data_IF_387358124078
#
_entry.id   IF_387358124078
#
_cell.length_a   1.000
_cell.length_b   1.000
_cell.length_c   1.000
_cell.angle_alpha   90.00
_cell.angle_beta   90.00
_cell.angle_gamma   90.00
#
_symmetry.space_group_name_H-M   'P 1'
#
loop_
_entity.id
_entity.type
_entity.pdbx_description
1 polymer ?
#
# COMPACT_ATOMS: atom_id res chain seq x y z
N UNK A 1 31.88 -6.56 7.39
CA UNK A 1 30.55 -6.44 7.57
C UNK A 1 30.16 -4.72 8.06
N UNK A 2 29.63 -4.36 6.58
CA UNK A 2 29.26 -3.19 6.94
C UNK A 2 27.96 -2.88 7.96
N UNK A 3 28.32 -2.14 9.18
CA UNK A 3 27.20 -1.93 10.53
C UNK A 3 26.37 -0.95 10.00
N UNK A 4 25.29 -0.67 10.01
CA UNK A 4 24.22 -0.12 9.97
C UNK A 4 24.60 0.97 11.08
N UNK A 5 24.31 2.24 9.99
CA UNK A 5 24.86 3.66 10.75
C UNK A 5 23.44 4.58 11.00
N UNK A 6 23.12 3.60 12.14
CA UNK A 6 21.77 4.10 13.23
C UNK A 6 21.74 4.76 14.15
N UNK A 7 23.00 5.11 14.70
CA UNK A 7 23.03 5.48 15.88
C UNK A 7 22.04 7.11 16.17
N UNK A 8 22.56 7.84 14.75
CA UNK A 8 21.46 9.09 15.71
C UNK A 8 20.17 8.97 14.83
N UNK A 9 19.39 7.83 14.31
CA UNK A 9 18.31 7.28 14.19
C UNK A 9 17.32 7.31 15.08
N UNK A 10 16.41 7.75 15.54
CA UNK A 10 15.45 7.28 16.73
C UNK A 10 14.80 6.10 16.50
N UNK A 11 14.69 4.91 17.59
CA UNK A 11 14.61 4.05 17.12
C UNK A 11 12.99 3.92 16.94
N UNK A 12 12.07 4.86 17.41
CA UNK A 12 10.92 4.38 17.48
C UNK A 12 10.26 6.16 17.58
N UNK A 13 9.09 5.82 17.03
CA UNK A 13 8.61 7.34 16.15
C UNK A 13 7.31 7.13 16.43
N UNK A 14 6.48 8.50 16.58
CA UNK A 14 5.31 8.17 16.20
C UNK A 14 4.01 8.73 14.91
N UNK A 15 3.54 7.56 14.25
CA UNK A 15 2.73 7.81 12.91
C UNK A 15 2.23 9.34 12.80
N UNK A 16 1.79 10.18 13.79
CA UNK A 16 1.38 11.49 13.91
C UNK A 16 2.59 12.55 13.16
N UNK A 17 3.34 12.35 13.62
CA UNK A 17 4.28 13.55 13.57
C UNK A 17 5.24 12.66 12.62
N UNK A 18 5.84 11.66 12.65
CA UNK A 18 6.60 11.37 11.63
C UNK A 18 6.72 11.70 10.49
N UNK A 19 7.74 11.90 9.52
CA UNK A 19 7.81 12.42 8.45
C UNK A 19 8.19 11.49 7.16
N UNK A 20 8.82 10.47 8.03
CA UNK A 20 9.14 9.18 7.24
C UNK A 20 11.05 9.64 6.48
N UNK A 21 11.46 10.34 7.11
CA UNK A 21 12.89 10.56 6.64
C UNK A 21 14.04 9.64 6.42
N UNK A 22 14.18 8.48 7.73
CA UNK A 22 14.84 7.62 7.93
C UNK A 22 13.89 6.42 7.08
N UNK A 23 13.10 5.92 6.72
CA UNK A 23 12.41 4.67 5.92
C UNK A 23 13.94 4.15 5.29
N UNK A 24 14.45 2.87 5.23
CA UNK A 24 14.89 2.57 4.87
C UNK A 24 16.67 1.36 5.56
N UNK A 25 16.96 0.91 4.30
CA UNK A 25 18.30 0.84 5.43
C UNK A 25 19.49 1.56 4.93
N UNK A 26 20.51 1.84 6.26
CA UNK A 26 21.44 2.59 6.25
C UNK A 26 22.87 2.34 6.70
N UNK A 27 23.90 1.30 5.73
CA UNK A 27 24.55 0.70 5.35
C UNK A 27 25.59 1.49 4.16
N UNK A 28 26.26 1.70 4.48
CA UNK A 28 27.42 2.52 3.66
C UNK A 28 26.96 1.96 1.98
N UNK A 29 27.14 0.98 2.02
CA UNK A 29 26.81 0.23 0.59
C UNK A 29 25.51 0.70 -0.34
N UNK A 30 24.30 0.59 1.29
CA UNK A 30 22.78 0.97 0.73
C UNK A 30 23.38 2.66 0.13
N UNK A 31 23.59 3.29 0.85
CA UNK A 31 23.92 4.89 0.36
C UNK A 31 24.93 4.86 -0.78
N UNK A 32 25.60 4.76 -1.19
CA UNK A 32 26.14 4.84 -2.37
C UNK A 32 25.85 3.96 -3.40
N UNK A 33 25.06 3.10 -3.30
CA UNK A 33 24.08 2.29 -4.24
C UNK A 33 22.81 3.43 -4.99
N UNK A 34 22.55 3.71 -3.43
CA UNK A 34 21.50 4.90 -3.74
C UNK A 34 21.81 6.51 -4.23
N UNK A 35 23.00 6.82 -4.20
CA UNK A 35 23.82 8.01 -5.01
C UNK A 35 23.84 7.52 -6.43
N UNK A 36 24.76 6.21 -6.60
CA UNK A 36 24.78 6.16 -8.23
C UNK A 36 23.68 5.83 -8.66
N UNK A 37 22.20 5.41 -8.64
CA UNK A 37 21.35 4.69 -9.14
C UNK A 37 20.01 5.75 -9.22
N UNK A 38 19.86 6.06 -7.82
CA UNK A 38 18.63 7.14 -7.95
C UNK A 38 17.96 7.56 -8.71
N UNK A 39 18.43 8.44 -9.96
CA UNK A 39 18.25 9.05 -10.57
C UNK A 39 17.98 8.26 -12.39
N UNK A 40 18.67 7.03 -12.27
CA UNK A 40 17.86 6.25 -13.00
C UNK A 40 16.52 5.49 -12.82
N UNK A 41 16.68 5.06 -11.68
CA UNK A 41 15.55 4.84 -11.06
C UNK A 41 14.05 5.29 -11.41
N UNK A 42 14.28 6.60 -11.05
CA UNK A 42 13.51 7.57 -10.92
C UNK A 42 12.76 7.43 -12.80
N UNK A 43 13.80 7.68 -13.38
CA UNK A 43 13.23 7.79 -15.06
C UNK A 43 12.60 6.22 -15.77
N UNK A 44 13.62 5.71 -15.49
CA UNK A 44 12.91 3.72 -15.45
C UNK A 44 11.66 3.81 -14.55
N UNK A 45 11.48 4.41 -13.66
CA UNK A 45 10.06 4.05 -12.92
C UNK A 45 9.01 5.16 -13.73
N UNK A 46 9.10 6.01 -14.37
CA UNK A 46 8.23 7.16 -14.68
C UNK A 46 8.11 6.40 -16.18
N UNK A 47 8.70 6.14 -16.76
CA UNK A 47 9.01 5.43 -18.34
C UNK A 47 8.04 3.85 -17.98
N UNK A 48 8.09 3.34 -16.88
CA UNK A 48 7.50 2.10 -16.81
C UNK A 48 5.60 2.58 -16.25
N UNK A 49 5.19 3.20 -15.87
CA UNK A 49 4.31 4.05 -15.41
C UNK A 49 3.55 4.74 -17.17
N UNK A 50 4.06 5.53 -17.88
CA UNK A 50 3.96 5.60 -19.05
C UNK A 50 3.28 4.43 -19.88
N UNK A 51 4.31 3.75 -20.24
CA UNK A 51 4.21 2.74 -20.88
C UNK A 51 2.87 1.64 -20.97
N UNK A 52 3.44 0.93 -19.12
CA UNK A 52 1.95 0.42 -18.49
C UNK A 52 0.71 1.30 -18.85
N UNK A 53 0.78 2.30 -18.02
CA UNK A 53 -0.64 2.75 -17.63
C UNK A 53 -1.29 4.23 -18.69
N UNK A 54 -0.06 4.54 -19.32
CA UNK A 54 -0.67 5.81 -20.27
C UNK A 54 -0.60 7.11 -19.29
N UNK A 55 -0.10 7.03 -18.12
CA UNK A 55 -0.65 7.83 -17.02
C UNK A 55 0.98 8.73 -16.40
N UNK A 56 0.52 9.65 -15.94
CA UNK A 56 1.61 10.62 -14.77
C UNK A 56 1.87 10.35 -13.44
N UNK A 57 3.13 10.09 -13.00
CA UNK A 57 2.97 9.70 -11.73
C UNK A 57 4.15 11.31 -11.10
N UNK A 58 4.16 11.10 -9.57
CA UNK A 58 4.95 11.73 -8.59
C UNK A 58 5.49 10.68 -7.65
N UNK A 59 6.99 10.59 -7.73
CA UNK A 59 7.91 9.61 -7.05
C UNK A 59 7.58 10.73 -5.51
N UNK A 60 7.52 9.68 -4.59
CA UNK A 60 7.14 9.89 -3.19
C UNK A 60 8.55 9.48 -2.42
N UNK A 61 9.06 8.40 -2.67
CA UNK A 61 10.32 7.67 -1.95
C UNK A 61 11.18 6.87 -3.03
N UNK A 62 11.97 7.12 -2.91
CA UNK A 62 13.36 6.18 -3.56
C UNK A 62 14.29 6.06 -2.59
N UNK A 63 14.76 4.57 -2.14
CA UNK A 63 15.37 3.73 -0.84
C UNK A 63 16.20 2.83 -1.60
N UNK A 64 17.16 2.18 -0.67
CA UNK A 64 18.00 1.31 -1.22
C UNK A 64 17.77 -0.14 0.23
N UNK A 65 17.94 -0.82 -0.60
CA UNK A 65 17.73 -2.08 0.40
C UNK A 65 18.99 -3.36 -0.31
N UNK A 66 18.88 -3.87 0.94
CA UNK A 66 20.09 -5.30 0.64
C UNK A 66 19.62 -6.22 1.02
N UNK A 67 19.49 -7.35 -0.41
CA UNK A 67 18.31 -8.84 -0.63
C UNK A 67 19.49 -9.48 0.46
N UNK A 68 17.85 -10.43 1.02
CA UNK A 68 18.21 -11.06 1.93
C UNK A 68 18.77 -13.09 1.23
N UNK A 69 18.46 -13.09 0.24
CA UNK A 69 18.75 -14.08 -0.69
C UNK A 69 20.40 -14.06 -0.87
N UNK A 70 21.66 -14.72 -0.42
CA UNK A 70 22.82 -15.39 -0.04
C UNK A 70 23.34 -15.68 1.27
N UNK A 71 23.88 -17.18 1.02
CA UNK A 71 24.77 -17.27 1.95
C UNK A 71 25.61 -16.66 2.69
N UNK A 72 26.06 -16.26 2.08
CA UNK A 72 27.23 -14.41 2.77
C UNK A 72 27.09 -13.20 2.38
N UNK A 73 27.18 -12.06 3.53
CA UNK A 73 27.18 -11.06 2.98
C UNK A 73 28.04 -10.30 1.30
N UNK A 74 28.84 -11.23 1.30
CA UNK A 74 29.31 -10.82 -0.29
C UNK A 74 28.27 -11.15 -1.57
N UNK A 75 27.21 -12.48 -0.78
CA UNK A 75 26.50 -12.76 -2.14
C UNK A 75 25.45 -11.95 -2.45
N UNK A 76 25.23 -10.87 -1.25
CA UNK A 76 23.78 -9.99 -1.26
C UNK A 76 24.02 -8.94 -2.37
N UNK A 77 23.07 -9.19 -2.87
CA UNK A 77 23.44 -7.67 -4.26
C UNK A 77 22.51 -6.57 -3.49
N UNK A 78 22.03 -5.31 -3.47
CA UNK A 78 21.88 -3.93 -3.28
C UNK A 78 21.05 -3.88 -4.17
N UNK A 79 19.81 -3.08 -3.90
CA UNK A 79 18.66 -2.92 -5.09
C UNK A 79 18.14 -1.66 -4.57
N UNK A 80 17.12 -0.79 -5.41
CA UNK A 80 16.29 0.23 -5.09
C UNK A 80 14.79 0.07 -5.27
N UNK A 81 14.15 0.57 -3.93
CA UNK A 81 12.57 0.67 -4.22
C UNK A 81 12.55 2.02 -4.66
N UNK A 82 11.42 2.10 -5.30
CA UNK A 82 10.96 3.29 -5.58
C UNK A 82 9.12 3.48 -5.69
N UNK A 83 8.78 4.06 -4.56
CA UNK A 83 7.33 4.47 -4.33
C UNK A 83 6.80 5.56 -5.19
N UNK A 84 5.81 5.62 -5.88
CA UNK A 84 5.20 6.81 -6.38
C UNK A 84 3.32 6.57 -6.31
N UNK A 85 3.02 7.55 -6.60
CA UNK A 85 1.51 8.10 -6.33
C UNK A 85 1.55 8.30 -8.21
N UNK A 86 0.26 7.53 -9.12
CA UNK A 86 0.35 7.63 -9.84
C UNK A 86 -0.89 8.32 -9.92
N UNK A 87 -1.12 9.47 -10.97
CA UNK A 87 -1.90 10.60 -11.26
C UNK A 87 -3.18 9.52 -12.26
N UNK A 88 -4.10 9.37 -11.36
CA UNK A 88 -5.49 8.83 -11.88
C UNK A 88 -6.56 9.85 -11.29
N UNK A 89 -7.44 9.44 -11.92
CA UNK A 89 -8.89 10.20 -11.13
C UNK A 89 -8.94 9.56 -9.63
N UNK A 90 -8.90 8.68 -9.58
CA UNK A 90 -8.27 7.88 -7.86
C UNK A 90 -6.91 7.91 -7.93
N UNK A 91 -6.05 8.04 -7.68
CA UNK A 91 -4.87 7.97 -7.11
C UNK A 91 -4.33 7.10 -6.34
N UNK A 92 -3.63 6.05 -6.86
CA UNK A 92 -3.10 4.84 -6.71
C UNK A 92 -1.62 5.11 -6.21
N UNK A 93 -0.63 4.00 -5.51
CA UNK A 93 0.77 3.88 -4.51
C UNK A 93 0.94 2.73 -5.98
N UNK A 94 2.23 2.91 -6.26
CA UNK A 94 2.99 1.93 -6.84
C UNK A 94 4.37 1.77 -6.82
N UNK A 95 4.36 0.59 -5.88
CA UNK A 95 6.73 -0.04 -6.04
C UNK A 95 6.80 -0.56 -6.92
N UNK A 96 7.92 -0.64 -7.50
CA UNK A 96 8.65 -0.94 -8.45
C UNK A 96 10.20 -1.28 -7.69
N UNK A 97 10.01 -2.62 -7.70
CA UNK A 97 12.27 -2.45 -7.12
C UNK A 97 12.75 -2.68 -8.40
N UNK A 98 14.05 -2.60 -8.01
CA UNK A 98 15.16 -2.03 -9.06
C UNK A 98 16.63 -2.65 -9.23
N UNK A 99 17.23 -3.67 -9.80
CA UNK A 99 18.25 -4.48 -9.28
C UNK A 99 19.64 -4.20 -9.98
N UNK A 100 20.63 -3.84 -9.72
CA UNK A 100 22.22 -3.86 -10.40
C UNK A 100 21.79 -5.48 -11.61
N UNK A 101 21.84 -5.05 -12.85
CA UNK A 101 22.12 -6.26 -13.68
C UNK A 101 23.35 -5.97 -14.80
N UNK A 102 23.86 -7.25 -15.28
CA UNK A 102 24.95 -7.12 -16.39
C UNK A 102 24.72 -5.71 -17.58
N UNK A 103 23.40 -5.22 -18.09
CA UNK A 103 22.53 -4.13 -18.60
C UNK A 103 22.47 -2.89 -17.95
N UNK A 104 23.22 -2.72 -17.19
CA UNK A 104 22.77 -1.43 -16.06
C UNK A 104 21.77 -1.70 -14.92
N UNK A 105 20.73 -0.99 -14.64
CA UNK A 105 19.94 -0.85 -13.72
C UNK A 105 18.59 -1.83 -14.36
N UNK A 106 17.69 -2.59 -13.39
CA UNK A 106 16.64 -3.08 -14.19
C UNK A 106 15.34 -3.65 -13.40
N UNK A 107 14.41 -2.96 -13.73
CA UNK A 107 13.39 -3.48 -12.82
C UNK A 107 13.18 -4.69 -12.70
N UNK A 108 12.87 -5.41 -11.16
CA UNK A 108 12.69 -6.58 -11.07
C UNK A 108 11.30 -6.76 -10.78
N UNK A 109 10.68 -8.26 -11.57
CA UNK A 109 9.17 -8.41 -10.92
C UNK A 109 8.64 -9.16 -9.71
N UNK A 110 7.85 -8.92 -9.28
CA UNK A 110 7.21 -9.12 -7.79
C UNK A 110 7.21 -10.54 -8.19
N UNK A 111 6.28 -10.72 -9.34
CA UNK A 111 5.30 -11.91 -9.80
C UNK A 111 6.20 -12.60 -10.76
N UNK A 112 5.81 -14.14 -11.34
CA UNK A 112 5.81 -14.34 -12.93
C UNK A 112 4.47 -13.64 -13.25
N UNK A 113 4.71 -13.28 -14.43
CA UNK A 113 3.71 -12.52 -15.45
C UNK A 113 3.16 -11.17 -14.40
N UNK A 114 3.80 -10.15 -13.66
CA UNK A 114 3.24 -9.06 -13.48
C UNK A 114 2.10 -8.82 -12.68
N UNK A 115 1.81 -9.83 -12.08
CA UNK A 115 0.10 -9.49 -11.43
C UNK A 115 0.25 -8.43 -10.87
N UNK A 116 1.22 -8.71 -9.56
CA UNK A 116 1.39 -7.68 -8.34
C UNK A 116 1.65 -5.93 -8.77
N UNK A 117 2.54 -6.18 -10.27
CA UNK A 117 2.35 -4.68 -10.66
C UNK A 117 1.39 -4.18 -11.66
N UNK A 118 0.49 -4.98 -12.08
CA UNK A 118 -1.06 -4.33 -12.44
C UNK A 118 -1.95 -4.73 -11.24
N UNK A 119 -1.85 -5.06 -10.01
CA UNK A 119 -2.94 -5.04 -8.98
C UNK A 119 -3.36 -3.62 -8.34
N UNK A 120 -2.03 -2.75 -8.22
CA UNK A 120 -2.54 -1.60 -8.34
C UNK A 120 -3.33 -0.64 -9.03
N UNK A 121 -3.26 -0.95 -10.03
CA UNK A 121 -3.92 0.08 -11.22
C UNK A 121 -5.78 -0.64 -11.08
N UNK A 122 -5.75 -2.22 -11.07
CA UNK A 122 -6.98 -2.82 -10.37
C UNK A 122 -7.88 -2.32 -9.85
N UNK A 123 -7.28 -2.14 -8.58
CA UNK A 123 -7.73 -1.70 -7.67
C UNK A 123 -8.03 -0.09 -7.58
N UNK A 124 -7.63 0.53 -8.31
CA UNK A 124 -7.49 1.71 -8.79
C UNK A 124 -9.12 1.66 -9.33
N UNK A 125 -9.48 0.83 -10.68
CA UNK A 125 -10.60 1.06 -11.07
C UNK A 125 -11.59 0.27 -10.28
N UNK A 126 -11.40 -0.57 -9.16
CA UNK A 126 -12.14 -0.97 -8.67
C UNK A 126 -12.79 0.15 -7.60
N UNK A 127 -11.74 0.76 -7.05
CA UNK A 127 -12.13 1.93 -6.32
C UNK A 127 -13.14 3.07 -7.30
N UNK A 128 -12.78 3.54 -8.22
CA UNK A 128 -13.27 4.40 -9.00
C UNK A 128 -14.57 3.51 -9.38
N UNK A 129 -15.22 2.67 -9.57
CA UNK A 129 -16.22 1.64 -9.61
C UNK A 129 -17.65 1.71 -8.81
N UNK A 130 -17.08 1.45 -7.25
CA UNK A 130 -17.24 2.15 -5.94
C UNK A 130 -17.17 3.03 -4.79
N UNK A 131 -16.95 4.40 -5.48
CA UNK A 131 -15.85 5.16 -4.76
C UNK A 131 -17.48 5.90 -4.06
N UNK A 132 -18.50 5.87 -3.63
CA UNK A 132 -19.42 6.29 -3.17
C UNK A 132 -19.44 5.44 -1.84
N UNK A 133 -19.53 4.18 -2.29
CA UNK A 133 -19.88 3.28 -0.99
C UNK A 133 -18.69 2.67 -0.51
N UNK A 134 -17.36 3.00 -0.85
CA UNK A 134 -15.97 2.84 -0.31
C UNK A 134 -16.13 4.02 0.86
N UNK A 135 -16.34 5.54 0.03
CA UNK A 135 -16.11 6.50 0.83
C UNK A 135 -16.91 6.63 1.91
N UNK A 136 -18.23 6.49 1.62
CA UNK A 136 -19.43 6.08 2.82
C UNK A 136 -18.86 5.44 3.98
N UNK A 137 -18.29 4.02 3.80
CA UNK A 137 -17.63 2.90 4.70
C UNK A 137 -16.00 4.09 5.29
N UNK A 138 -15.70 4.26 4.52
CA UNK A 138 -14.48 5.02 5.21
C UNK A 138 -14.94 6.34 5.93
N UNK A 139 -15.82 7.48 5.38
CA UNK A 139 -15.96 8.58 6.90
C UNK A 139 -16.90 7.92 7.93
N UNK A 140 -17.93 7.04 7.49
CA UNK A 140 -18.31 6.02 8.88
C UNK A 140 -17.36 5.36 9.72
N UNK A 141 -16.30 4.85 9.03
CA UNK A 141 -15.24 4.33 10.14
C UNK A 141 -14.56 5.40 10.51
N UNK A 142 -14.00 6.51 10.48
CA UNK A 142 -13.49 8.09 10.59
C UNK A 142 -13.99 8.43 11.81
N UNK A 143 -15.24 8.35 11.91
CA UNK A 143 -16.37 9.28 12.50
C UNK A 143 -16.06 8.05 13.84
N UNK A 144 -16.84 7.02 13.77
CA UNK A 144 -16.37 6.00 15.04
C UNK A 144 -15.50 5.96 15.58
N UNK A 145 -14.09 6.00 14.69
CA UNK A 145 -12.66 6.48 15.56
C UNK A 145 -12.17 7.31 16.35
N UNK A 146 -12.51 8.13 15.62
CA UNK A 146 -11.96 9.74 15.84
C UNK A 146 -12.72 10.20 17.21
N UNK A 147 -14.21 9.98 17.28
CA UNK A 147 -14.83 10.14 18.84
C UNK A 147 -14.11 9.42 19.97
N UNK A 148 -13.40 8.27 19.30
CA UNK A 148 -13.05 7.76 20.80
C UNK A 148 -11.40 7.74 20.68
N UNK A 149 -10.85 8.84 20.10
CA UNK A 149 -9.48 8.87 20.18
C UNK A 149 -8.06 8.42 19.79
N UNK A 150 -9.21 7.39 18.78
CA UNK A 150 -7.89 6.86 17.74
C UNK A 150 -7.88 7.92 16.33
N UNK A 151 -7.14 7.53 15.55
CA UNK A 151 -6.52 8.56 14.21
C UNK A 151 -5.80 7.50 13.53
N UNK A 152 -5.54 8.78 12.21
CA UNK A 152 -4.87 7.96 11.13
C UNK A 152 -3.60 8.62 11.11
N UNK A 153 -2.69 7.64 10.89
CA UNK A 153 -0.85 8.12 10.02
C UNK A 153 -1.21 9.50 9.26
N UNK A 154 -0.27 9.90 9.53
CA UNK A 154 -0.27 11.52 9.09
C UNK A 154 -0.24 11.44 7.29
N UNK A 155 -0.78 11.71 6.68
CA UNK A 155 -0.55 12.05 4.81
C UNK A 155 0.74 11.74 3.83
N UNK A 156 2.26 12.61 4.64
CA UNK A 156 3.09 12.68 4.48
C UNK A 156 3.56 10.99 4.37
N UNK A 157 3.45 10.40 5.84
CA UNK A 157 4.34 9.01 6.09
C UNK A 157 3.01 8.19 5.22
N UNK A 158 1.95 8.24 5.11
CA UNK A 158 1.44 7.51 4.62
C UNK A 158 1.53 7.37 3.16
N UNK A 159 1.87 8.26 2.26
CA UNK A 159 2.48 8.02 0.74
C UNK A 159 3.71 7.40 1.18
N UNK A 160 4.84 7.59 1.93
CA UNK A 160 5.55 6.74 1.99
C UNK A 160 5.88 5.01 2.34
N UNK A 161 4.72 4.21 2.53
CA UNK A 161 4.12 3.67 2.75
C UNK A 161 4.52 2.52 1.49
N UNK A 162 5.46 0.95 2.25
CA UNK A 162 5.18 0.53 0.45
C UNK A 162 4.30 -0.40 0.43
N UNK A 163 3.19 0.35 -0.57
CA UNK A 163 2.10 -0.28 -0.55
C UNK A 163 1.69 0.10 -2.44
N UNK A 164 1.20 -1.14 -2.76
CA UNK A 164 0.48 -0.98 -4.27
C UNK A 164 -1.61 -1.02 -4.12
N UNK A 165 -1.50 0.13 -4.82
CA UNK A 165 -3.25 -0.07 -4.36
C UNK A 165 -3.43 1.54 -4.26
N UNK A 166 -4.72 1.63 -3.73
CA UNK A 166 -5.09 3.29 -2.86
C UNK A 166 -5.33 3.53 -1.79
N UNK A 167 -4.62 4.38 -1.38
CA UNK A 167 -4.27 4.80 -0.04
C UNK A 167 -4.95 6.14 0.48
N UNK A 168 -5.69 6.12 1.36
CA UNK A 168 -6.76 7.11 2.17
C UNK A 168 -6.54 7.36 3.45
N UNK A 169 -6.13 8.33 3.83
CA UNK A 169 -6.50 8.65 5.29
C UNK A 169 -7.50 7.57 5.87
N UNK A 170 -7.62 6.53 6.95
CA UNK A 170 -8.20 5.35 7.50
C UNK A 170 -8.12 4.22 6.55
N UNK A 171 -7.71 4.23 5.18
CA UNK A 171 -8.27 3.41 4.11
C UNK A 171 -6.80 2.80 3.61
N UNK A 172 -6.39 1.80 3.55
CA UNK A 172 -5.87 1.07 2.47
C UNK A 172 -6.41 -0.08 1.17
N UNK A 173 -6.75 0.38 -0.11
CA UNK A 173 -7.87 -0.32 -0.37
C UNK A 173 -6.53 -1.11 -1.91
N UNK A 174 -6.90 -3.01 -1.73
CA UNK A 174 -5.59 -3.02 -2.96
C UNK A 174 -7.24 -4.00 -3.79
N UNK A 175 -6.35 -4.75 -4.60
CA UNK A 175 -7.59 -6.34 -5.72
C UNK A 175 -6.52 -6.40 -6.10
N UNK A 176 -6.35 -8.13 -6.74
CA UNK A 176 -5.48 -8.84 -7.31
C UNK A 176 -5.48 -7.81 -9.06
N UNK A 177 -4.27 -8.36 -9.26
CA UNK A 177 -3.95 -7.99 -10.68
C UNK A 177 -4.81 -8.95 -11.94
N UNK A 178 -3.77 -8.74 -12.64
CA UNK A 178 -3.79 -9.54 -13.72
C UNK A 178 -2.97 -10.23 -14.43
N UNK A 179 -2.87 -11.33 -14.39
CA UNK A 179 -1.09 -11.97 -14.97
C UNK A 179 -1.05 -11.40 -16.34
N UNK A 180 -0.28 -11.09 -17.19
CA UNK A 180 0.52 -10.75 -18.44
C UNK A 180 0.35 -9.20 -18.13
N UNK A 181 1.45 -8.45 -18.48
CA UNK A 181 1.23 -7.00 -18.98
C UNK A 181 0.39 -6.79 -20.35
N UNK A 182 0.64 -7.89 -21.27
CA UNK A 182 0.16 -6.93 -22.44
C UNK A 182 -1.76 -7.70 -22.49
N UNK A 183 -2.16 -8.59 -21.52
CA UNK A 183 -3.22 -8.92 -20.97
C UNK A 183 -3.83 -7.19 -20.50
N UNK A 184 -3.09 -7.09 -19.83
CA UNK A 184 -3.66 -5.78 -18.95
C UNK A 184 -3.73 -4.34 -19.51
N UNK A 185 -2.71 -4.41 -20.39
CA UNK A 185 -2.02 -3.16 -21.81
C UNK A 185 -3.60 -3.32 -22.96
N UNK A 186 -4.05 -4.67 -23.11
CA UNK A 186 -5.01 -4.50 -24.01
C UNK A 186 -6.27 -4.75 -23.73
N UNK A 187 -6.55 -4.94 -22.65
CA UNK A 187 -8.20 -5.18 -21.86
C UNK A 187 -8.54 -3.82 -20.89
N UNK A 188 -7.61 -3.71 -19.77
CA UNK A 188 -7.27 -2.81 -18.81
C UNK A 188 -7.23 -1.01 -19.07
N UNK A 189 -6.28 -1.03 -19.69
CA UNK A 189 -5.46 0.13 -19.65
C UNK A 189 -6.51 0.81 -20.86
N UNK A 190 -7.24 0.67 -21.64
CA UNK A 190 -8.51 1.36 -22.32
C UNK A 190 -9.17 1.80 -21.90
N UNK A 191 -9.79 1.11 -20.87
CA UNK A 191 -11.02 1.46 -20.15
C UNK A 191 -10.91 2.77 -18.85
N UNK A 192 -9.54 2.26 -18.17
CA UNK A 192 -8.94 3.39 -17.45
C UNK A 192 -9.39 4.89 -18.01
N UNK A 193 -9.36 5.25 -19.09
CA UNK A 193 -9.39 6.68 -19.67
C UNK A 193 -11.16 6.92 -19.90
N UNK A 194 -11.77 5.76 -19.45
CA UNK A 194 -13.38 6.28 -19.68
C UNK A 194 -13.98 6.82 -18.04
N UNK A 195 -14.73 6.76 -18.66
CA UNK A 195 -15.42 8.04 -17.08
C UNK A 195 -16.84 7.59 -17.16
N UNK A 196 -17.47 7.66 -15.51
CA UNK A 196 -19.19 7.64 -15.93
C UNK A 196 -19.98 6.51 -15.66
N UNK A 197 -20.63 6.03 -16.30
CA UNK A 197 -21.60 5.07 -16.97
C UNK A 197 -20.90 4.03 -17.83
N UNK A 198 -20.27 4.69 -19.14
CA UNK A 198 -19.46 3.90 -19.95
C UNK A 198 -18.00 2.69 -18.91
N UNK A 199 -17.51 4.21 -18.35
CA UNK A 199 -16.55 3.20 -17.46
C UNK A 199 -17.08 1.98 -16.66
N UNK A 200 -18.11 2.03 -16.14
CA UNK A 200 -18.96 1.50 -15.04
C UNK A 200 -19.56 0.31 -15.99
N UNK A 201 -19.93 0.56 -17.21
CA UNK A 201 -20.47 -1.00 -18.13
C UNK A 201 -19.43 -1.48 -18.30
N UNK A 202 -18.44 -0.88 -18.51
CA UNK A 202 -17.19 -1.94 -19.11
C UNK A 202 -16.23 -2.33 -18.36
N UNK A 203 -15.98 -1.88 -17.12
CA UNK A 203 -15.51 -2.45 -16.07
C UNK A 203 -16.21 -3.48 -15.31
N UNK A 204 -17.62 -3.33 -15.28
CA UNK A 204 -18.14 -4.42 -14.96
C UNK A 204 -18.19 -5.96 -15.66
N UNK A 205 -18.17 -5.62 -17.26
CA UNK A 205 -17.90 -6.68 -17.91
C UNK A 205 -16.55 -7.58 -18.11
N UNK A 206 -15.18 -6.17 -17.43
CA UNK A 206 -14.32 -6.71 -17.27
C UNK A 206 -14.39 -8.02 -15.84
N UNK A 207 -15.10 -7.58 -14.83
CA UNK A 207 -15.61 -8.24 -13.51
C UNK A 207 -16.37 -9.36 -13.52
N UNK A 208 -16.76 -10.01 -15.14
CA UNK A 208 -17.81 -10.60 -14.90
C UNK A 208 -16.63 -11.63 -15.42
N UNK A 209 -15.70 -11.48 -16.67
CA UNK A 209 -14.76 -12.28 -17.13
C UNK A 209 -13.66 -12.50 -16.20
N UNK A 210 -13.04 -11.78 -15.28
CA UNK A 210 -11.99 -11.94 -13.84
C UNK A 210 -12.80 -11.72 -12.36
N UNK A 211 -14.16 -13.01 -12.18
CA UNK A 211 -14.38 -12.99 -10.76
C UNK A 211 -13.72 -12.43 -9.69
N UNK A 212 -12.33 -12.91 -9.94
CA UNK A 212 -11.58 -12.57 -8.24
C UNK A 212 -11.01 -11.30 -8.06
N UNK A 213 -11.19 -10.84 -9.13
CA UNK A 213 -10.79 -9.13 -8.49
C UNK A 213 -11.97 -8.98 -7.66
N UNK A 214 -13.05 -8.86 -7.90
CA UNK A 214 -14.15 -8.75 -7.08
C UNK A 214 -14.12 -9.09 -5.83
N UNK A 215 -13.87 -10.62 -5.65
CA UNK A 215 -13.79 -11.85 -4.90
C UNK A 215 -12.46 -11.12 -3.47
N UNK A 216 -11.69 -10.89 -4.05
CA UNK A 216 -10.24 -10.85 -3.44
C UNK A 216 -9.67 -9.22 -2.86
N UNK A 217 -10.88 -8.60 -3.97
CA UNK A 217 -10.33 -7.05 -3.30
C UNK A 217 -10.23 -6.88 -1.68
N UNK A 218 -9.77 -5.92 -1.39
CA UNK A 218 -9.14 -5.93 0.40
C UNK A 218 -9.23 -4.45 0.68
N UNK A 219 -9.82 -4.22 1.68
CA UNK A 219 -10.38 -2.75 2.55
C UNK A 219 -9.76 -2.52 3.60
N UNK A 220 -8.66 -2.40 3.71
CA UNK A 220 -7.90 -2.34 5.25
C UNK A 220 -8.17 -0.62 5.91
N UNK A 221 -9.36 -0.75 6.82
CA UNK A 221 -10.14 0.11 7.54
C UNK A 221 -8.70 0.32 8.74
N UNK A 222 -8.16 1.13 8.66
CA UNK A 222 -6.82 1.42 9.57
C UNK A 222 -6.83 2.86 10.51
N UNK A 223 -6.72 2.10 11.49
CA UNK A 223 -6.83 3.27 13.13
C UNK A 223 -5.23 2.96 13.71
N UNK A 224 -4.42 4.24 14.36
CA UNK A 224 -3.81 3.80 15.31
C UNK A 224 -4.08 4.91 16.81
N UNK A 225 -3.30 3.97 18.05
CA UNK A 225 -3.90 4.37 19.26
C UNK A 225 -2.81 4.63 20.14
N UNK A 226 -2.80 5.80 20.77
CA UNK A 226 -1.65 5.94 22.02
C UNK A 226 -1.52 4.93 22.77
N UNK A 227 0.30 5.05 22.78
CA UNK A 227 0.53 3.39 23.40
C UNK A 227 0.50 3.76 25.27
N UNK A 228 -0.32 4.77 25.84
CA UNK A 228 -1.00 4.49 26.88
C UNK A 228 -2.41 3.73 27.02
N UNK A 229 -3.15 3.28 25.67
CA UNK A 229 -3.80 3.14 25.94
C UNK A 229 -3.92 1.23 26.34
N UNK A 230 -4.42 0.94 26.90
CA UNK A 230 -4.48 -1.17 27.20
C UNK A 230 -4.78 -1.59 25.81
N UNK A 231 -3.97 -2.49 25.50
CA UNK A 231 -4.95 -3.26 24.45
C UNK A 231 -5.85 -3.79 24.50
N UNK A 232 -6.77 -4.73 25.77
CA UNK A 232 -7.52 -5.53 25.77
C UNK A 232 -8.75 -4.64 25.51
N UNK A 233 -8.50 -3.18 26.37
CA UNK A 233 -9.90 -2.04 25.76
C UNK A 233 -9.98 -1.28 24.44
N UNK A 234 -8.66 -1.82 23.68
CA UNK A 234 -9.06 -1.87 22.21
C UNK A 234 -9.21 -2.69 21.56
N UNK A 235 -8.98 -4.25 22.08
CA UNK A 235 -9.69 -4.96 21.57
C UNK A 235 -11.11 -5.32 21.80
N UNK A 236 -11.61 -4.87 22.66
CA UNK A 236 -13.16 -5.12 23.56
C UNK A 236 -14.04 -3.70 22.19
N UNK A 237 -13.19 -2.56 21.99
CA UNK A 237 -13.72 -1.57 21.73
C UNK A 237 -13.52 -1.86 19.50
N UNK A 238 -12.58 -2.41 19.24
CA UNK A 238 -12.20 -2.64 17.77
C UNK A 238 -13.86 -4.10 17.60
N UNK A 239 -14.31 -4.73 18.44
CA UNK A 239 -15.07 -5.70 18.32
C UNK A 239 -16.33 -5.36 18.11
N UNK A 240 -16.69 -4.37 18.88
CA UNK A 240 -18.26 -3.23 19.00
C UNK A 240 -18.04 -2.31 17.88
N UNK A 241 -17.01 -2.23 17.39
CA UNK A 241 -17.07 -1.04 16.46
C UNK A 241 -17.52 -1.85 14.87
N UNK A 242 -17.65 -3.18 14.92
CA UNK A 242 -18.35 -3.82 13.99
C UNK A 242 -19.76 -3.33 13.76
N UNK A 243 -20.69 -3.21 14.98
CA UNK A 243 -21.97 -2.51 14.69
C UNK A 243 -22.32 -1.66 14.20
N UNK A 244 -22.00 -0.59 14.75
CA UNK A 244 -21.80 0.46 13.80
C UNK A 244 -21.56 0.80 12.23
N UNK A 245 -20.35 -0.17 11.82
CA UNK A 245 -19.93 0.19 10.43
C UNK A 245 -20.35 -0.86 9.43
N UNK A 246 -21.50 -1.90 10.26
CA UNK A 246 -21.29 -3.35 9.35
C UNK A 246 -22.17 -2.83 7.90
N UNK A 247 -23.14 -2.10 8.09
CA UNK A 247 -24.29 -1.53 6.96
C UNK A 247 -23.17 -1.02 6.23
N UNK A 248 -22.65 -0.21 6.37
CA UNK A 248 -21.89 0.68 4.98
C UNK A 248 -20.77 0.10 4.26
N UNK A 249 -19.85 -1.01 5.06
CA UNK A 249 -18.97 -2.34 4.63
C UNK A 249 -19.65 -2.95 3.51
N UNK A 250 -20.93 -3.65 3.56
CA UNK A 250 -21.40 -4.39 2.85
C UNK A 250 -21.90 -3.86 1.42
N UNK A 251 -22.07 -2.69 1.28
CA UNK A 251 -22.11 -1.77 0.38
C UNK A 251 -21.40 -2.21 -0.78
N UNK A 252 -20.46 -2.62 -0.78
CA UNK A 252 -19.26 -2.94 -2.03
C UNK A 252 -18.63 -4.35 -1.92
N UNK A 253 -17.85 -4.96 -2.86
CA UNK A 253 -17.53 -6.32 -2.86
C UNK A 253 -16.14 -6.67 -2.46
N UNK A 254 -15.58 -7.59 -2.00
CA UNK A 254 -14.32 -8.03 -1.40
C UNK A 254 -14.10 -7.87 0.20
N UNK A 255 -13.38 -8.24 0.71
CA UNK A 255 -13.26 -8.55 2.19
C UNK A 255 -13.01 -7.47 2.72
N UNK A 256 -13.21 -6.92 4.00
CA UNK A 256 -13.04 -5.76 4.72
C UNK A 256 -12.13 -5.74 6.22
N UNK A 257 -11.44 -5.39 6.86
CA UNK A 257 -10.61 -5.28 7.14
C UNK A 257 -10.56 -4.24 8.43
N UNK A 258 -10.83 -4.15 9.96
CA UNK A 258 -10.43 -3.07 10.68
C UNK A 258 -9.28 -3.57 10.93
N UNK A 259 -7.73 -2.36 10.87
CA UNK A 259 -6.77 -3.07 11.73
C UNK A 259 -6.30 -1.40 12.73
N UNK A 260 -5.95 -2.18 13.69
CA UNK A 260 -5.29 -1.30 14.99
C UNK A 260 -3.94 -1.53 15.29
N UNK A 261 -3.09 -0.37 14.84
CA UNK A 261 -1.59 -0.39 15.43
C UNK A 261 -1.74 0.61 16.90
N UNK A 262 -0.51 -0.10 17.17
CA UNK A 262 -0.06 1.02 18.34
C UNK A 262 0.78 2.77 17.23
N UNK A 263 0.59 3.63 17.80
CA UNK A 263 1.40 4.57 17.18
C UNK A 263 3.32 4.44 17.17
N UNK A 264 3.46 4.12 18.11
CA UNK A 264 4.53 3.61 18.35
C UNK A 264 5.23 2.84 17.17
N UNK A 265 5.69 3.28 15.61
CA UNK A 265 6.22 2.06 14.81
C UNK A 265 7.99 2.47 14.95
N UNK A 266 8.72 1.80 14.03
CA UNK A 266 10.11 1.83 13.90
C UNK A 266 10.33 3.09 12.98
N UNK A 267 11.42 3.91 13.11
CA UNK A 267 11.82 4.79 12.20
C UNK A 267 12.36 4.50 10.67
N UNK A 268 13.04 3.40 10.72
CA UNK A 268 13.25 2.97 9.45
C UNK A 268 13.16 1.67 8.70
N UNK A 269 12.74 0.46 9.87
CA UNK A 269 12.44 -0.70 9.61
C UNK A 269 11.21 -1.00 8.75
N UNK A 270 11.06 -1.65 8.28
CA UNK A 270 9.42 -2.03 7.50
C UNK A 270 9.46 -3.41 7.70
N UNK A 271 7.78 -3.59 7.93
CA UNK A 271 7.41 -4.91 7.97
C UNK A 271 7.63 -5.93 6.40
N UNK A 272 6.75 -6.98 7.16
CA UNK A 272 6.33 -7.85 5.79
C UNK A 272 5.39 -7.19 4.74
N UNK A 273 4.65 -6.19 5.31
CA UNK A 273 3.69 -5.21 4.49
C UNK A 273 4.04 -4.32 4.11
N UNK A 274 5.12 -4.11 4.32
CA UNK A 274 6.20 -2.62 3.65
C UNK A 274 5.53 -1.13 4.04
N UNK A 275 5.21 -1.97 5.72
CA UNK A 275 4.92 -0.58 6.33
C UNK A 275 6.03 -0.39 7.65
N UNK A 276 5.90 0.53 8.49
CA UNK A 276 6.96 0.94 9.22
C UNK A 276 6.25 -0.26 10.09
N UNK A 277 7.46 -0.76 10.84
CA UNK A 277 7.01 -1.96 11.58
C UNK A 277 6.67 -1.30 13.25
N UNK A 278 5.78 -1.55 13.27
CA UNK A 278 4.74 -1.16 14.75
C UNK A 278 5.35 -2.32 15.87
N UNK A 279 5.92 -0.97 17.01
CA UNK A 279 5.90 -1.58 18.59
C UNK A 279 5.06 -2.96 18.62
N UNK A 280 3.87 -3.08 18.34
CA UNK A 280 3.28 -4.41 19.29
C UNK A 280 2.23 -4.64 18.35
N UNK A 281 1.88 -5.75 18.39
CA UNK A 281 0.46 -6.65 17.46
C UNK A 281 -0.44 -5.78 17.14
N UNK A 282 -0.43 -6.20 15.38
CA UNK A 282 -1.80 -5.58 14.79
C UNK A 282 -2.97 -6.53 15.65
N UNK A 283 -4.58 -5.22 15.94
CA UNK A 283 -5.48 -6.18 16.56
C UNK A 283 -6.29 -5.84 15.38
N UNK A 284 -6.92 -7.03 14.51
CA UNK A 284 -7.91 -6.95 13.22
C UNK A 284 -8.73 -7.66 13.54
N UNK A 285 -9.85 -7.32 12.69
CA UNK A 285 -11.23 -8.16 12.97
C UNK A 285 -11.79 -8.08 11.87
N UNK A 286 -12.72 -9.29 10.92
CA UNK A 286 -13.76 -8.60 9.51
C UNK A 286 -14.33 -7.48 9.90
N UNK A 287 -14.58 -6.67 9.07
CA UNK A 287 -15.43 -5.84 8.88
C UNK A 287 -16.74 -6.42 7.89
N UNK A 288 -17.80 -5.78 7.95
CA UNK A 288 -19.25 -6.53 7.03
C UNK A 288 -20.05 -7.72 7.20
N UNK A 289 -19.02 -8.20 8.39
CA UNK A 289 -19.87 -9.79 8.26
C UNK A 289 -20.18 -9.68 10.34
N UNK A 290 -20.45 -8.26 10.81
CA UNK A 290 -21.67 -8.85 12.18
C UNK A 290 -22.83 -9.14 11.75
N UNK A 291 -23.42 -9.70 12.51
CA UNK A 291 -24.58 -10.68 12.33
C UNK A 291 -25.18 -10.45 14.13
N UNK A 292 -26.12 -9.59 14.10
CA UNK A 292 -26.72 -9.60 15.53
C UNK A 292 -27.20 -10.99 16.06
N UNK A 293 -27.43 -11.64 15.19
CA UNK A 293 -27.47 -13.51 15.39
C UNK A 293 -26.09 -14.24 16.11
N UNK A 294 -25.98 -14.12 17.34
CA UNK A 294 -24.95 -15.12 17.82
C UNK A 294 -25.58 -14.38 19.48
#
# INVERSE_FOLDING_TARGET
MDKDRTKDIPKTVSVKSYDGKYIGEHKKRNEEFKEKYKDEAKKQYKKYVKDTFGLDCKINLVDAYTNSSGFSEKSKTDGLLVVGTIKYDIPFQLKLIFVESDNGLTITTFTPGHDNETSAAVAAMMYKRYENEIEQARNKFKHEVEKNGYYAMNEKLQKKQEFNGVTKQYLNFNAPGIEGLDKFKKEFKPIMKLNGQEFNQQFDSLLAKHPEIKKQAESDFIAYYKNSKNKEKVVDYVWNLQKPTNEVMKLYPGNKNMKFYKDSVSSSQLDENGRLEPEGEEISIDGGRYDERK
#
